data_IF_680858668944
#
_entry.id   IF_680858668944
#
_cell.length_a   1.000
_cell.length_b   1.000
_cell.length_c   1.000
_cell.angle_alpha   90.00
_cell.angle_beta   90.00
_cell.angle_gamma   90.00
#
_symmetry.space_group_name_H-M   'P 1'
#
loop_
_entity.id
_entity.type
_entity.pdbx_description
1 polymer ?
#
# COMPACT_ATOMS: atom_id res chain seq x y z
N UNK A 1 22.49 -8.00 -11.20
CA UNK A 1 22.29 -6.21 -10.55
C UNK A 1 21.55 -5.92 -12.41
N UNK A 2 20.24 -5.83 -12.37
CA UNK A 2 19.91 -5.49 -13.60
C UNK A 2 19.96 -4.11 -14.18
N UNK A 3 20.99 -4.19 -15.32
CA UNK A 3 21.05 -2.98 -16.44
C UNK A 3 19.70 -2.15 -17.02
N UNK A 4 19.42 -0.92 -16.24
CA UNK A 4 18.19 -0.23 -17.04
C UNK A 4 18.79 0.69 -17.71
N UNK A 5 18.23 0.98 -18.84
CA UNK A 5 18.68 2.03 -19.96
C UNK A 5 17.75 3.28 -19.48
N UNK A 6 19.32 4.23 -19.60
CA UNK A 6 19.28 5.62 -19.43
C UNK A 6 18.03 6.10 -20.29
N UNK A 7 17.44 6.83 -20.01
CA UNK A 7 16.46 7.73 -20.84
C UNK A 7 17.70 9.04 -20.99
N UNK A 8 17.84 9.48 -22.47
CA UNK A 8 18.39 10.76 -22.57
C UNK A 8 17.44 11.82 -22.93
N UNK A 9 17.67 13.19 -21.70
CA UNK A 9 16.53 14.17 -22.35
C UNK A 9 16.56 14.46 -23.56
N UNK A 10 16.09 14.88 -24.33
CA UNK A 10 15.73 16.00 -25.29
C UNK A 10 16.25 17.67 -24.57
N UNK A 11 17.02 18.12 -25.32
CA UNK A 11 17.04 19.58 -25.06
C UNK A 11 16.30 20.09 -25.75
N UNK A 12 15.42 21.08 -24.44
CA UNK A 12 14.83 22.55 -25.67
C UNK A 12 14.91 23.18 -24.58
N UNK A 13 15.34 24.72 -24.54
CA UNK A 13 14.73 26.19 -24.40
C UNK A 13 14.67 26.36 -22.75
N UNK A 14 15.71 27.05 -22.61
CA UNK A 14 16.03 28.29 -21.80
C UNK A 14 14.76 29.14 -21.49
N UNK A 15 13.97 29.30 -20.53
CA UNK A 15 13.69 31.32 -19.75
C UNK A 15 13.78 30.75 -18.65
N UNK A 16 14.38 31.81 -17.88
CA UNK A 16 14.41 32.48 -16.28
C UNK A 16 13.11 32.95 -16.38
N UNK A 17 13.01 32.32 -14.58
CA UNK A 17 11.79 33.42 -14.07
C UNK A 17 11.98 33.69 -12.45
N UNK A 18 12.31 35.18 -12.27
CA UNK A 18 12.62 35.58 -10.91
C UNK A 18 11.57 35.01 -10.22
N UNK A 19 11.98 34.61 -8.57
CA UNK A 19 10.89 34.48 -7.76
C UNK A 19 11.19 35.83 -7.20
N UNK A 20 9.75 36.85 -6.90
CA UNK A 20 9.92 38.22 -5.98
C UNK A 20 9.40 37.86 -4.85
N UNK A 21 10.04 38.11 -3.55
CA UNK A 21 9.38 38.16 -2.38
C UNK A 21 8.68 39.71 -2.47
N UNK A 22 7.48 39.04 -1.80
CA UNK A 22 6.95 40.45 -0.87
C UNK A 22 6.29 39.99 0.54
N UNK A 23 6.74 40.50 1.61
CA UNK A 23 6.00 40.65 2.92
C UNK A 23 5.47 41.53 2.48
N UNK A 24 4.42 41.80 3.21
CA UNK A 24 3.13 43.08 4.07
C UNK A 24 2.53 42.60 4.58
N UNK A 25 1.49 43.02 5.76
CA UNK A 25 1.36 43.04 6.83
C UNK A 25 0.35 42.78 7.85
N UNK A 26 0.59 42.21 8.83
CA UNK A 26 -0.85 42.63 10.43
C UNK A 26 -2.04 42.82 10.32
N UNK A 27 -2.88 41.97 10.63
CA UNK A 27 -4.37 41.77 11.49
C UNK A 27 -4.62 40.29 11.59
N UNK A 28 -6.16 40.47 12.72
CA UNK A 28 -5.88 39.88 13.87
C UNK A 28 -7.13 38.96 14.27
N UNK A 29 -6.81 37.32 14.42
CA UNK A 29 -8.17 36.31 14.78
C UNK A 29 -9.36 36.12 14.22
N UNK A 30 -10.19 34.91 14.15
CA UNK A 30 -9.81 33.66 15.41
C UNK A 30 -10.29 32.31 14.76
N UNK A 31 -11.14 31.12 14.93
CA UNK A 31 -10.16 29.48 15.59
C UNK A 31 -10.84 28.83 14.54
N UNK A 32 -10.10 27.36 14.23
CA UNK A 32 -10.47 26.14 14.16
C UNK A 32 -9.18 25.42 14.35
N UNK A 33 -9.41 23.95 14.96
CA UNK A 33 -8.62 23.17 16.22
C UNK A 33 -7.54 22.15 15.01
N UNK A 34 -6.66 21.89 14.91
CA UNK A 34 -5.84 20.87 14.58
C UNK A 34 -6.42 19.50 15.63
N UNK A 35 -6.19 18.48 14.49
CA UNK A 35 -6.33 16.53 14.36
C UNK A 35 -5.38 16.48 15.16
N UNK A 36 -5.65 16.14 16.77
CA UNK A 36 -4.45 15.35 17.37
C UNK A 36 -4.48 13.53 17.42
N UNK A 37 -3.00 13.60 17.77
CA UNK A 37 -3.12 11.67 17.11
C UNK A 37 -2.61 11.37 18.83
N UNK A 38 -3.72 10.89 19.66
CA UNK A 38 -2.96 10.32 21.18
C UNK A 38 -2.87 9.27 21.08
N UNK A 39 -1.47 8.68 21.00
CA UNK A 39 -1.00 7.26 20.74
C UNK A 39 -0.87 7.03 22.45
N UNK A 40 -1.50 6.45 23.47
CA UNK A 40 -1.14 5.79 24.71
C UNK A 40 -0.21 4.71 24.55
N UNK A 41 1.41 4.65 24.29
CA UNK A 41 1.86 4.40 25.68
C UNK A 41 3.63 4.99 25.47
N UNK A 42 3.62 6.07 26.14
CA UNK A 42 4.70 6.58 26.75
C UNK A 42 5.53 7.56 25.74
N UNK A 43 5.70 8.73 25.66
CA UNK A 43 6.47 10.10 25.54
C UNK A 43 6.21 10.54 24.15
N UNK A 44 5.08 11.87 24.60
CA UNK A 44 5.40 13.04 24.03
C UNK A 44 4.71 14.47 24.12
N UNK A 45 5.01 15.45 24.73
CA UNK A 45 3.19 16.09 25.08
C UNK A 45 2.53 16.94 23.90
N UNK A 46 1.85 17.50 24.32
CA UNK A 46 0.98 18.17 23.73
C UNK A 46 1.16 19.58 23.22
N UNK A 47 0.58 19.82 22.18
CA UNK A 47 0.24 21.48 21.81
C UNK A 47 -0.83 21.81 21.54
N UNK A 48 -1.26 23.18 22.19
CA UNK A 48 -2.35 23.79 22.36
C UNK A 48 -2.81 24.53 21.13
N UNK A 49 -4.53 24.49 20.89
CA UNK A 49 -5.55 25.12 20.26
C UNK A 49 -4.63 26.51 19.73
N UNK A 50 -4.85 27.00 18.38
CA UNK A 50 -4.51 28.38 17.92
C UNK A 50 -5.37 28.85 16.72
N UNK A 51 -5.94 29.89 16.41
CA UNK A 51 -7.14 30.27 15.45
C UNK A 51 -7.18 30.09 14.38
N UNK A 52 -7.90 29.72 13.37
CA UNK A 52 -8.46 29.68 11.87
C UNK A 52 -10.06 30.20 11.33
N UNK A 53 -9.40 30.76 10.05
CA UNK A 53 -10.78 31.83 9.31
C UNK A 53 -11.73 30.63 8.92
N UNK A 54 -12.65 31.57 8.57
CA UNK A 54 -14.23 31.10 7.88
C UNK A 54 -13.87 30.45 6.53
N UNK A 55 -14.11 28.94 6.82
CA UNK A 55 -14.23 28.34 5.58
C UNK A 55 -16.05 28.04 4.92
N UNK A 56 -15.93 28.49 3.80
CA UNK A 56 -17.61 28.69 3.39
C UNK A 56 -17.55 27.04 2.72
N UNK A 57 -18.73 26.83 3.52
CA UNK A 57 -18.90 25.11 3.86
C UNK A 57 -18.15 23.85 3.99
N UNK A 58 -18.33 23.89 5.45
CA UNK A 58 -17.79 22.47 6.05
C UNK A 58 -17.90 21.27 5.59
N UNK A 59 -19.08 21.44 4.92
CA UNK A 59 -19.36 19.87 4.31
C UNK A 59 -18.73 19.70 3.11
N UNK A 60 -18.46 20.20 1.96
CA UNK A 60 -17.51 20.72 1.03
C UNK A 60 -16.54 20.44 1.45
N UNK A 61 -15.36 20.77 2.82
CA UNK A 61 -14.12 20.85 3.09
C UNK A 61 -13.85 19.61 3.18
N UNK A 62 -14.81 18.21 3.76
CA UNK A 62 -14.73 17.42 4.41
C UNK A 62 -14.50 15.93 3.72
N UNK A 63 -15.51 16.22 2.46
CA UNK A 63 -15.77 15.13 1.79
C UNK A 63 -14.75 14.42 0.77
N UNK A 64 -14.23 13.65 0.61
CA UNK A 64 -12.74 13.08 -0.23
C UNK A 64 -11.81 13.40 1.05
N UNK A 65 -11.74 14.01 2.18
CA UNK A 65 -10.55 14.04 3.25
C UNK A 65 -10.81 12.51 3.78
N UNK A 66 -9.18 11.55 3.62
CA UNK A 66 -9.28 10.59 4.37
C UNK A 66 -7.97 11.13 5.22
N UNK A 67 -7.61 9.85 6.31
CA UNK A 67 -7.14 9.66 7.03
C UNK A 67 -6.69 8.07 6.76
N UNK A 68 -5.03 7.57 6.73
CA UNK A 68 -4.48 6.75 5.96
C UNK A 68 -3.88 6.53 7.76
N UNK A 69 -3.47 5.06 8.38
CA UNK A 69 -2.97 4.81 9.69
C UNK A 69 -2.21 3.61 8.70
N UNK A 70 -1.17 3.28 9.20
CA UNK A 70 -0.43 2.55 9.32
C UNK A 70 0.38 1.79 10.07
N UNK A 71 0.44 0.27 10.24
CA UNK A 71 0.83 -0.18 11.60
C UNK A 71 0.64 -1.21 11.46
N UNK A 72 1.14 -2.61 12.38
CA UNK A 72 0.87 -4.08 12.43
C UNK A 72 0.20 -4.72 13.82
N UNK A 73 -1.31 -5.40 13.28
CA UNK A 73 -1.94 -6.23 14.11
C UNK A 73 -0.63 -6.87 15.40
N UNK A 74 -0.67 -6.65 16.97
CA UNK A 74 0.39 -7.73 17.47
C UNK A 74 -0.32 -9.21 17.88
N UNK A 75 0.24 -9.88 18.77
CA UNK A 75 0.34 -11.29 19.10
C UNK A 75 -1.66 -11.36 18.87
N UNK A 76 -2.34 -10.57 20.06
CA UNK A 76 -3.89 -10.37 20.06
C UNK A 76 -4.54 -9.78 19.38
N UNK A 77 -3.78 -9.19 18.38
CA UNK A 77 -4.11 -7.78 17.52
C UNK A 77 -5.79 -7.79 17.52
N UNK A 78 -6.62 -7.54 18.35
CA UNK A 78 -7.40 -6.34 18.82
C UNK A 78 -7.35 -5.42 18.94
N UNK A 79 -7.73 -4.42 18.07
CA UNK A 79 -7.60 -3.02 18.16
C UNK A 79 -8.73 -2.08 18.15
N UNK A 80 -8.73 -1.14 18.53
CA UNK A 80 -10.08 0.05 17.95
C UNK A 80 -9.41 1.17 17.52
N UNK A 81 -10.13 1.72 16.51
CA UNK A 81 -10.14 3.34 15.72
C UNK A 81 -11.28 4.11 16.21
N UNK A 82 -11.12 5.29 16.96
CA UNK A 82 -12.21 5.98 17.30
C UNK A 82 -12.03 7.29 16.62
N UNK A 83 -12.93 7.82 16.22
CA UNK A 83 -13.24 9.44 15.21
C UNK A 83 -13.93 9.90 16.50
N UNK A 84 -13.82 10.91 17.47
CA UNK A 84 -14.51 11.52 18.17
C UNK A 84 -14.72 13.37 17.78
N UNK A 85 -15.80 13.20 18.07
CA UNK A 85 -16.26 14.28 18.02
C UNK A 85 -15.67 15.97 18.76
N UNK A 86 -15.99 17.04 18.73
CA UNK A 86 -15.57 18.19 20.10
C UNK A 86 -16.41 18.10 20.77
N UNK A 87 -15.78 18.06 22.36
CA UNK A 87 -16.33 17.97 23.32
C UNK A 87 -17.28 20.03 23.50
N UNK A 88 -18.60 19.70 23.84
CA UNK A 88 -19.21 21.25 23.71
C UNK A 88 -18.90 21.58 25.39
N UNK A 89 -19.04 22.88 25.77
CA UNK A 89 -19.08 23.25 27.35
C UNK A 89 -20.41 22.50 27.84
N UNK A 90 -21.02 22.69 27.25
CA UNK A 90 -22.49 22.28 27.97
C UNK A 90 -22.53 20.80 27.69
N UNK A 91 -21.86 20.10 27.15
CA UNK A 91 -21.83 18.50 27.28
C UNK A 91 -20.40 18.15 26.77
N UNK A 92 -19.93 17.62 28.19
CA UNK A 92 -18.21 17.64 28.17
C UNK A 92 -18.13 15.96 28.13
N UNK A 93 -18.84 14.81 27.45
CA UNK A 93 -18.43 13.48 26.58
C UNK A 93 -18.81 14.12 24.58
N UNK A 94 -17.79 14.07 24.30
CA UNK A 94 -17.73 14.52 22.60
C UNK A 94 -18.84 13.12 22.58
N UNK A 95 -19.36 12.95 21.03
CA UNK A 95 -20.20 12.05 20.40
C UNK A 95 -18.70 11.39 19.45
N UNK A 96 -19.28 9.85 19.72
CA UNK A 96 -18.27 9.06 19.00
C UNK A 96 -18.83 8.64 17.51
N UNK A 97 -17.92 9.45 16.63
CA UNK A 97 -18.89 10.01 15.13
C UNK A 97 -18.74 8.15 14.45
N UNK A 98 -17.42 7.43 14.89
CA UNK A 98 -17.22 6.03 14.54
C UNK A 98 -16.21 5.38 15.32
N UNK A 99 -16.70 4.22 16.05
CA UNK A 99 -16.26 3.05 16.52
C UNK A 99 -15.55 2.07 15.50
N UNK A 100 -14.43 1.82 15.23
CA UNK A 100 -14.19 0.61 14.65
C UNK A 100 -13.10 -0.37 14.85
N UNK A 101 -13.63 -0.84 15.11
CA UNK A 101 -13.01 -2.46 16.09
C UNK A 101 -12.81 -3.19 15.22
N UNK A 102 -11.51 -3.83 15.34
CA UNK A 102 -11.46 -4.64 14.92
C UNK A 102 -10.85 -6.33 15.92
N UNK A 103 -11.15 -7.39 15.89
CA UNK A 103 -10.93 -8.09 16.94
C UNK A 103 -10.79 -9.86 15.96
N UNK A 104 -9.64 -9.91 15.95
CA UNK A 104 -8.83 -10.56 15.39
C UNK A 104 -9.11 -12.27 15.52
N UNK A 105 -9.39 -12.45 16.54
CA UNK A 105 -9.56 -13.56 17.44
C UNK A 105 -11.28 -14.31 17.20
N UNK A 106 -12.09 -13.20 17.22
CA UNK A 106 -13.51 -13.24 16.89
C UNK A 106 -13.65 -13.31 18.53
N UNK A 107 -15.02 -13.12 18.81
CA UNK A 107 -15.83 -12.12 20.30
C UNK A 107 -16.81 -13.59 20.39
N UNK A 108 -17.76 -13.46 21.47
CA UNK A 108 -18.38 -14.61 21.57
C UNK A 108 -19.56 -14.92 20.80
N UNK A 109 -19.95 -13.76 20.10
CA UNK A 109 -21.12 -13.70 18.98
C UNK A 109 -20.88 -14.05 17.65
N UNK A 110 -19.98 -13.94 16.76
CA UNK A 110 -19.33 -14.17 15.91
C UNK A 110 -18.51 -15.20 15.68
N UNK A 111 -17.53 -15.63 16.93
CA UNK A 111 -16.32 -16.17 17.45
C UNK A 111 -15.13 -16.79 16.05
N UNK A 112 -15.57 -16.02 15.03
CA UNK A 112 -14.55 -15.81 13.98
C UNK A 112 -13.86 -14.17 13.88
N UNK A 113 -12.99 -13.97 13.38
CA UNK A 113 -12.36 -12.50 13.13
C UNK A 113 -13.35 -11.27 12.36
N UNK A 114 -14.12 -10.40 13.36
CA UNK A 114 -14.85 -9.38 13.22
C UNK A 114 -14.85 -7.82 13.45
N UNK A 115 -15.34 -7.45 12.52
CA UNK A 115 -15.04 -5.77 12.05
C UNK A 115 -16.35 -5.34 12.71
N UNK A 116 -16.23 -4.63 14.08
CA UNK A 116 -17.50 -3.91 14.66
C UNK A 116 -17.38 -2.56 14.18
N UNK A 117 -18.50 -1.87 13.74
CA UNK A 117 -18.70 -0.48 13.37
C UNK A 117 -19.69 0.14 14.69
N UNK A 118 -19.45 1.09 15.45
CA UNK A 118 -20.95 1.70 16.03
C UNK A 118 -20.47 3.47 16.20
N UNK A 119 -21.73 3.91 16.63
CA UNK A 119 -21.19 5.25 17.09
C UNK A 119 -22.15 5.60 18.51
N UNK A 120 -21.54 6.45 19.39
CA UNK A 120 -21.80 6.63 20.76
C UNK A 120 -22.58 8.53 20.53
N UNK A 121 -23.68 8.53 21.69
CA UNK A 121 -23.95 10.09 21.72
C UNK A 121 -24.22 10.27 23.36
N UNK A 122 -24.36 11.30 23.33
CA UNK A 122 -24.85 11.69 25.24
C UNK A 122 -26.24 11.49 25.19
N UNK A 123 -27.04 11.96 24.31
CA UNK A 123 -28.46 11.65 24.06
C UNK A 123 -29.26 10.29 24.27
N UNK A 124 -28.19 9.12 23.21
CA UNK A 124 -29.10 7.96 23.13
C UNK A 124 -27.90 6.44 23.38
N UNK A 125 -26.71 7.22 23.99
CA UNK A 125 -25.93 6.03 23.97
C UNK A 125 -25.56 5.74 22.85
N UNK A 126 -25.12 4.03 23.02
CA UNK A 126 -24.76 3.37 21.60
C UNK A 126 -25.78 3.26 21.05
N UNK A 127 -25.37 3.21 19.12
CA UNK A 127 -26.20 2.98 18.51
C UNK A 127 -26.55 1.30 18.15
N UNK A 128 -26.70 0.88 17.22
CA UNK A 128 -27.03 -0.37 17.23
C UNK A 128 -25.88 -1.06 16.23
N UNK A 129 -24.82 -1.82 16.44
CA UNK A 129 -23.63 -2.65 16.32
C UNK A 129 -23.86 -3.05 14.37
N UNK A 130 -22.67 -2.72 13.76
CA UNK A 130 -22.42 -3.31 12.09
C UNK A 130 -21.43 -4.23 12.16
N UNK A 131 -21.38 -5.24 11.82
CA UNK A 131 -20.78 -6.36 12.03
C UNK A 131 -20.17 -6.57 10.74
N UNK A 132 -18.64 -6.91 10.45
CA UNK A 132 -18.23 -7.71 8.94
C UNK A 132 -17.69 -8.65 9.35
N UNK A 133 -17.52 -9.87 8.86
CA UNK A 133 -18.48 -10.32 7.98
C UNK A 133 -19.99 -9.95 8.42
N UNK A 134 -20.78 -9.63 7.58
CA UNK A 134 -22.39 -9.30 7.81
C UNK A 134 -23.09 -11.22 8.14
N UNK A 135 -23.88 -10.95 9.28
CA UNK A 135 -24.84 -12.46 8.96
C UNK A 135 -26.03 -11.85 7.99
N UNK A 136 -26.59 -11.39 7.36
CA UNK A 136 -28.00 -10.75 6.66
C UNK A 136 -27.06 -10.75 5.33
N UNK A 137 -27.15 -11.43 4.71
CA UNK A 137 -26.96 -10.85 2.85
C UNK A 137 -28.26 -9.63 2.75
N UNK A 138 -27.87 -8.58 2.98
CA UNK A 138 -28.08 -7.58 2.78
C UNK A 138 -27.42 -6.10 1.69
N UNK A 139 -27.60 -6.28 0.50
CA UNK A 139 -27.33 -5.44 -0.77
C UNK A 139 -27.66 -3.81 -0.01
N UNK A 140 -26.76 -3.77 1.21
CA UNK A 140 -27.12 -2.18 1.79
C UNK A 140 -25.63 -1.71 1.33
N UNK A 141 -26.31 -0.68 0.35
CA UNK A 141 -25.14 0.28 -0.29
C UNK A 141 -25.18 1.40 0.32
N UNK A 142 -23.50 2.03 0.90
CA UNK A 142 -22.93 3.47 0.78
C UNK A 142 -22.39 4.26 -0.06
N UNK A 143 -23.02 5.43 -0.55
CA UNK A 143 -22.07 5.88 -1.92
C UNK A 143 -21.33 4.69 -2.84
N UNK A 144 -22.78 3.96 -3.49
CA UNK A 144 -22.69 2.95 -4.21
C UNK A 144 -21.62 1.52 -3.93
N UNK A 145 -20.97 1.74 -2.71
CA UNK A 145 -20.15 0.81 -2.18
C UNK A 145 -20.69 -0.42 -0.97
N UNK A 146 -20.66 -1.64 -1.10
CA UNK A 146 -21.15 -3.08 -0.39
C UNK A 146 -20.94 -1.93 1.44
N UNK A 147 -21.84 -2.47 2.02
CA UNK A 147 -21.72 -1.78 3.58
C UNK A 147 -20.54 -2.78 3.96
N UNK A 148 -20.34 -4.38 3.92
CA UNK A 148 -19.45 -5.20 4.08
C UNK A 148 -18.89 -5.81 2.64
N UNK A 149 -17.68 -6.03 2.33
CA UNK A 149 -17.37 -6.47 0.92
C UNK A 149 -17.50 -8.14 1.24
N UNK A 150 -17.66 -8.39 0.02
CA UNK A 150 -18.78 -9.60 0.12
C UNK A 150 -17.39 -10.82 0.68
N UNK A 151 -16.12 -10.42 -0.20
CA UNK A 151 -15.07 -11.18 0.82
C UNK A 151 -14.83 -11.23 1.85
N UNK A 152 -15.26 -10.18 2.81
CA UNK A 152 -14.61 -10.17 4.19
C UNK A 152 -14.99 -10.99 4.68
N UNK A 153 -14.70 -12.18 5.38
CA UNK A 153 -14.86 -13.13 6.19
C UNK A 153 -13.90 -14.71 6.15
N UNK A 154 -14.09 -15.73 6.91
CA UNK A 154 -13.05 -17.10 6.54
C UNK A 154 -13.56 -17.58 5.24
N UNK A 155 -12.40 -18.70 5.28
CA UNK A 155 -12.76 -19.62 4.04
C UNK A 155 -13.17 -20.84 5.41
N UNK A 156 -14.38 -21.19 5.52
CA UNK A 156 -14.84 -22.53 5.99
C UNK A 156 -16.45 -22.83 6.33
N UNK A 157 -17.03 -23.43 4.95
CA UNK A 157 -18.20 -24.62 4.91
C UNK A 157 -19.23 -23.72 5.91
N UNK A 158 -19.74 -23.18 4.62
CA UNK A 158 -21.76 -23.22 4.75
C UNK A 158 -22.39 -24.77 4.40
N UNK A 159 -22.13 -25.18 4.97
CA UNK A 159 -23.48 -26.86 5.05
C UNK A 159 -25.00 -25.41 4.93
N UNK A 160 -25.65 -25.84 3.55
CA UNK A 160 -27.35 -26.22 3.59
C UNK A 160 -27.60 -25.78 1.97
N UNK A 161 -28.06 -27.07 1.28
CA UNK A 161 -28.39 -27.14 0.14
C UNK A 161 -27.74 -26.67 -1.02
N UNK A 162 -27.10 -27.38 -1.85
CA UNK A 162 -27.13 -27.29 -3.42
C UNK A 162 -27.28 -28.61 -4.07
N UNK A 163 -28.69 -28.49 -4.61
CA UNK A 163 -28.50 -29.42 -5.21
C UNK A 163 -27.89 -29.06 -6.82
N UNK A 164 -27.61 -30.54 -7.29
CA UNK A 164 -26.71 -31.15 -8.41
C UNK A 164 -26.52 -29.62 -9.58
N UNK A 165 -25.53 -29.59 -10.20
CA UNK A 165 -24.97 -29.14 -11.33
C UNK A 165 -24.18 -28.06 -11.98
N UNK A 166 -22.73 -27.34 -11.88
CA UNK A 166 -22.10 -26.60 -12.68
C UNK A 166 -20.90 -25.95 -11.21
N UNK A 167 -19.81 -26.88 -11.25
CA UNK A 167 -18.23 -25.94 -10.93
C UNK A 167 -18.03 -24.99 -11.22
N UNK A 168 -18.84 -23.84 -10.14
CA UNK A 168 -18.25 -22.10 -10.43
C UNK A 168 -17.74 -22.39 -9.49
N UNK A 169 -15.92 -21.37 -9.58
CA UNK A 169 -14.96 -20.98 -8.23
C UNK A 169 -15.89 -20.52 -7.67
N UNK A 170 -15.84 -21.02 -6.60
CA UNK A 170 -16.76 -19.75 -5.65
C UNK A 170 -15.53 -19.25 -4.60
N UNK A 171 -16.12 -17.76 -4.51
CA UNK A 171 -14.97 -16.97 -3.72
C UNK A 171 -14.80 -17.29 -2.20
N UNK A 172 -13.29 -17.31 -1.95
CA UNK A 172 -12.75 -17.57 -0.90
C UNK A 172 -13.18 -16.40 0.02
N UNK A 173 -13.43 -16.75 1.40
CA UNK A 173 -13.56 -15.40 2.37
C UNK A 173 -12.14 -14.98 2.59
N UNK A 174 -12.10 -13.70 2.84
CA UNK A 174 -10.43 -13.18 3.11
C UNK A 174 -10.93 -12.42 4.26
N UNK A 175 -10.40 -11.97 5.29
CA UNK A 175 -10.20 -11.06 6.81
C UNK A 175 -8.65 -10.19 6.67
N UNK A 176 -9.27 -8.87 6.40
CA UNK A 176 -8.15 -7.67 5.92
C UNK A 176 -6.76 -8.04 6.79
N UNK A 177 -7.43 -7.99 8.24
CA UNK A 177 -6.47 -7.63 9.25
C UNK A 177 -5.99 -9.60 9.25
N UNK A 178 -4.28 -9.06 9.61
CA UNK A 178 -3.52 -10.49 9.82
C UNK A 178 -2.23 -10.47 10.88
N UNK A 179 -2.69 -11.06 11.74
CA UNK A 179 -1.09 -10.53 12.88
C UNK A 179 0.22 -11.03 12.12
N UNK A 180 1.08 -9.78 12.66
CA UNK A 180 2.28 -9.24 12.21
C UNK A 180 2.14 -9.42 10.70
N UNK A 181 1.28 -8.89 10.03
CA UNK A 181 1.03 -8.14 8.67
C UNK A 181 0.89 -6.63 9.07
N UNK A 182 1.73 -6.04 8.09
CA UNK A 182 1.69 -4.34 8.05
C UNK A 182 0.31 -4.28 7.09
N UNK A 183 -0.93 -3.34 8.07
CA UNK A 183 -1.92 -2.91 7.03
C UNK A 183 -2.19 -1.44 7.17
N UNK A 184 -2.09 -1.02 5.86
CA UNK A 184 -2.82 0.14 5.71
C UNK A 184 -3.83 0.44 5.56
N UNK A 185 -4.55 1.53 6.40
CA UNK A 185 -5.60 1.44 6.59
C UNK A 185 -6.13 2.88 6.02
N UNK A 186 -7.35 3.35 5.27
CA UNK A 186 -7.19 4.37 5.11
C UNK A 186 -8.76 4.43 5.09
N UNK A 187 -9.28 5.45 6.08
CA UNK A 187 -10.67 5.65 6.45
C UNK A 187 -11.12 6.93 5.24
N UNK A 188 -12.07 7.19 4.60
CA UNK A 188 -12.18 7.94 3.79
C UNK A 188 -13.70 8.83 3.74
N UNK A 189 -13.80 9.74 3.92
CA UNK A 189 -15.09 10.27 4.23
C UNK A 189 -15.84 10.38 2.28
N UNK A 190 -17.13 10.02 2.48
CA UNK A 190 -18.01 10.04 0.92
C UNK A 190 -18.95 11.02 1.51
N UNK A 191 -19.93 10.64 0.39
CA UNK A 191 -21.20 11.65 0.77
C UNK A 191 -21.86 11.36 1.52
N UNK A 192 -22.15 9.85 1.51
CA UNK A 192 -23.42 9.26 2.21
C UNK A 192 -23.08 8.36 3.92
N UNK A 193 -21.30 8.44 3.51
CA UNK A 193 -20.76 7.49 4.80
C UNK A 193 -19.08 7.64 4.96
N UNK A 194 -19.05 7.25 6.08
CA UNK A 194 -17.31 6.93 5.94
C UNK A 194 -16.99 5.21 5.49
N UNK A 195 -15.86 5.01 4.66
CA UNK A 195 -15.67 3.69 3.85
C UNK A 195 -13.80 3.51 4.46
N UNK A 196 -13.72 2.11 4.94
CA UNK A 196 -12.42 1.51 5.38
C UNK A 196 -12.25 1.07 3.92
N UNK A 197 -10.84 1.39 3.79
CA UNK A 197 -10.34 0.63 2.94
C UNK A 197 -8.48 -0.61 3.18
N UNK A 198 -8.46 -1.10 3.26
CA UNK A 198 -7.08 -2.42 4.07
C UNK A 198 -6.46 -2.66 2.67
N UNK A 199 -5.65 -2.03 2.92
CA UNK A 199 -4.35 -2.78 1.95
C UNK A 199 -4.70 -2.31 0.61
N UNK A 200 -5.48 -1.56 -0.42
CA UNK A 200 -5.99 -0.76 -1.29
C UNK A 200 -6.94 -1.88 -1.56
N UNK A 201 -7.89 -2.19 -0.50
CA UNK A 201 -8.87 -2.70 -0.98
C UNK A 201 -10.51 -2.14 -0.24
N UNK A 202 -11.61 -2.36 -0.73
CA UNK A 202 -12.95 -1.65 0.43
C UNK A 202 -13.21 -2.85 0.98
N UNK A 203 -12.92 -2.19 2.14
CA UNK A 203 -13.53 -3.36 3.22
C UNK A 203 -14.91 -3.34 3.59
N UNK A 204 -15.34 -1.80 4.44
CA UNK A 204 -16.56 -1.77 4.50
C UNK A 204 -16.57 -0.33 4.59
N UNK A 205 -18.20 -0.28 4.26
CA UNK A 205 -19.21 1.24 4.11
C UNK A 205 -20.02 1.64 5.67
N UNK A 206 -19.52 2.70 6.31
CA UNK A 206 -20.78 2.85 7.32
C UNK A 206 -21.35 4.37 6.67
N UNK A 207 -22.87 4.30 6.56
CA UNK A 207 -23.37 5.31 6.64
C UNK A 207 -23.54 6.57 8.14
N UNK A 208 -23.42 8.04 7.54
CA UNK A 208 -23.60 8.72 8.32
C UNK A 208 -24.87 8.42 9.36
N UNK A 209 -25.08 8.72 10.50
CA UNK A 209 -26.12 8.68 11.58
C UNK A 209 -26.23 9.95 11.84
N UNK A 210 -27.73 10.05 12.18
CA UNK A 210 -27.87 11.01 12.51
C UNK A 210 -27.28 12.15 13.64
N UNK A 211 -26.83 13.42 13.49
CA UNK A 211 -26.24 14.56 13.55
C UNK A 211 -24.77 13.90 13.92
N UNK A 212 -24.46 13.04 13.24
CA UNK A 212 -22.84 12.15 13.23
C UNK A 212 -22.08 13.19 12.17
N UNK A 213 -22.29 13.99 11.72
CA UNK A 213 -21.38 14.58 10.29
C UNK A 213 -20.02 14.32 10.33
N UNK A 214 -19.28 13.81 9.32
CA UNK A 214 -17.84 13.71 9.47
C UNK A 214 -17.21 15.18 10.00
N UNK A 215 -17.52 16.45 9.65
CA UNK A 215 -16.82 17.22 9.77
C UNK A 215 -17.00 17.65 11.61
N UNK A 216 -18.05 17.08 11.95
CA UNK A 216 -17.64 16.98 13.25
C UNK A 216 -16.70 16.42 14.30
N UNK A 217 -15.66 15.75 13.48
CA UNK A 217 -14.19 14.87 13.85
C UNK A 217 -13.63 15.77 14.45
N UNK A 218 -13.04 15.78 15.36
CA UNK A 218 -11.43 16.43 16.07
C UNK A 218 -10.72 15.75 16.65
N UNK A 219 -10.57 14.58 16.92
CA UNK A 219 -9.57 13.58 17.18
C UNK A 219 -10.21 12.11 16.89
N UNK A 220 -8.61 11.52 16.17
CA UNK A 220 -8.34 10.14 15.96
C UNK A 220 -7.57 9.45 16.72
N UNK A 221 -8.25 8.41 17.69
CA UNK A 221 -7.79 7.37 18.52
C UNK A 221 -7.60 5.97 18.56
N UNK A 222 -6.68 5.41 18.50
CA UNK A 222 -6.10 4.12 17.99
C UNK A 222 -5.22 3.42 19.41
N UNK A 223 -6.33 2.61 19.74
CA UNK A 223 -6.48 1.87 21.27
C UNK A 223 -6.12 0.10 21.19
N UNK A 224 -5.39 -0.31 21.70
CA UNK A 224 -5.87 -1.87 21.89
C UNK A 224 -4.21 -2.20 21.37
N UNK A 225 -4.39 -4.00 20.74
CA UNK A 225 -2.71 -4.76 20.71
C UNK A 225 -1.91 -4.27 18.97
N UNK A 226 -2.02 -2.54 18.48
CA UNK A 226 -1.52 -2.64 17.53
C UNK A 226 -0.65 -1.52 17.22
N UNK A 227 0.66 -2.21 16.34
CA UNK A 227 2.00 -1.59 16.16
C UNK A 227 2.04 -0.07 15.53
N UNK A 228 1.52 1.07 15.87
CA UNK A 228 1.29 2.18 14.75
C UNK A 228 2.63 2.67 14.65
N UNK A 229 2.84 2.51 12.85
CA UNK A 229 4.00 2.99 12.32
C UNK A 229 3.90 4.47 11.72
N UNK A 230 2.64 4.50 11.02
CA UNK A 230 3.13 6.05 10.48
C UNK A 230 1.50 6.62 10.56
N UNK A 231 0.58 7.99 10.34
CA UNK A 231 -0.43 8.32 10.65
C UNK A 231 -0.89 9.63 9.48
N UNK A 232 -1.07 9.87 8.35
CA UNK A 232 -1.33 11.01 6.85
C UNK A 232 -2.63 11.06 6.87
N UNK A 233 -2.71 12.25 6.44
CA UNK A 233 -4.22 12.97 6.50
C UNK A 233 -4.21 13.48 5.18
N UNK A 234 -5.45 13.49 4.43
CA UNK A 234 -5.25 14.31 2.90
C UNK A 234 -6.49 14.77 2.92
N UNK A 235 -6.72 15.76 1.84
CA UNK A 235 -7.69 16.60 1.71
C UNK A 235 -8.30 17.33 3.46
N UNK A 236 -7.47 17.66 4.39
CA UNK A 236 -7.64 18.12 5.85
C UNK A 236 -7.35 19.16 5.71
N UNK A 237 -6.80 19.98 6.78
CA UNK A 237 -6.62 21.27 7.45
C UNK A 237 -5.33 20.78 8.20
N UNK A 238 -4.33 20.42 7.54
CA UNK A 238 -3.27 19.55 8.66
C UNK A 238 -2.43 20.49 8.81
N UNK A 239 -1.65 20.41 10.12
CA UNK A 239 -0.74 21.24 10.33
C UNK A 239 0.76 20.57 9.84
N UNK A 240 1.27 21.64 9.32
CA UNK A 240 2.52 21.45 8.58
C UNK A 240 3.65 19.98 9.77
N UNK A 241 3.35 20.14 10.81
CA UNK A 241 3.90 19.08 12.42
C UNK A 241 3.37 18.09 11.84
N UNK A 242 2.53 17.57 11.15
CA UNK A 242 2.12 16.01 10.90
C UNK A 242 3.28 15.17 9.54
N UNK A 243 4.09 15.96 9.18
CA UNK A 243 5.03 15.64 8.64
C UNK A 243 6.04 15.67 8.97
N UNK A 244 5.71 16.17 10.30
CA UNK A 244 7.58 16.31 11.13
C UNK A 244 7.46 15.16 12.06
N UNK A 245 6.26 14.73 12.83
CA UNK A 245 5.85 13.69 13.88
C UNK A 245 6.81 12.80 13.28
N UNK A 246 7.48 11.66 11.75
CA UNK A 246 7.76 10.67 11.69
C UNK A 246 9.19 11.37 11.68
N UNK A 247 10.05 10.82 12.48
CA UNK A 247 11.64 10.62 12.09
C UNK A 247 12.06 10.26 11.17
N UNK A 248 12.22 11.26 10.27
CA UNK A 248 12.93 10.47 8.53
C UNK A 248 14.15 9.96 8.55
N UNK A 249 15.05 9.66 9.67
CA UNK A 249 16.21 8.87 9.81
C UNK A 249 15.63 7.43 10.14
N UNK A 250 14.59 7.19 11.27
CA UNK A 250 13.83 6.36 11.49
C UNK A 250 13.14 5.14 10.22
N UNK A 251 12.93 6.05 9.12
CA UNK A 251 11.66 5.43 8.01
C UNK A 251 13.44 4.97 6.70
N UNK A 252 14.71 5.59 7.34
CA UNK A 252 15.38 4.43 6.25
C UNK A 252 15.62 3.35 6.78
N UNK A 253 16.44 2.69 5.72
CA UNK A 253 16.70 1.14 5.74
C UNK A 253 18.22 1.41 6.38
N UNK A 254 18.24 0.15 7.14
CA UNK A 254 19.41 0.74 7.92
C UNK A 254 21.02 0.75 6.78
N UNK A 255 22.00 1.39 7.72
CA UNK A 255 23.54 0.79 6.96
C UNK A 255 23.68 -0.55 6.41
N UNK A 256 24.10 -1.03 5.57
CA UNK A 256 24.44 -1.89 5.19
C UNK A 256 26.33 -2.56 5.87
N UNK A 257 26.06 -3.44 6.98
CA UNK A 257 26.62 -3.73 7.32
C UNK A 257 27.62 -5.36 6.52
N UNK A 258 28.91 -5.04 6.27
CA UNK A 258 29.88 -5.69 5.31
C UNK A 258 29.88 -7.14 5.81
N UNK A 259 29.54 -7.15 7.65
CA UNK A 259 30.05 -8.82 8.15
C UNK A 259 28.93 -9.65 7.61
N UNK A 260 27.70 -8.93 7.86
CA UNK A 260 26.59 -10.01 7.48
C UNK A 260 25.91 -10.41 6.45
N UNK A 261 26.06 -11.05 5.89
CA UNK A 261 25.62 -11.43 4.55
C UNK A 261 23.43 -11.16 4.70
N UNK A 262 23.19 -10.59 3.56
CA UNK A 262 21.73 -10.54 3.74
C UNK A 262 20.88 -11.60 2.80
N UNK A 263 19.64 -11.59 3.42
CA UNK A 263 18.73 -12.78 3.33
C UNK A 263 18.23 -12.35 1.72
N UNK A 264 18.18 -10.82 1.65
CA UNK A 264 17.24 -10.58 0.29
C UNK A 264 17.42 -8.90 0.49
N UNK A 265 17.84 -8.50 -0.58
CA UNK A 265 18.36 -6.85 -1.52
C UNK A 265 16.87 -7.07 -2.68
N UNK A 266 16.56 -5.86 -1.98
CA UNK A 266 15.45 -5.71 -2.95
C UNK A 266 15.59 -3.59 -3.77
N UNK A 267 16.10 -4.16 -4.45
CA UNK A 267 15.94 -2.67 -5.72
C UNK A 267 15.10 -2.13 -6.54
N UNK A 268 14.20 -1.04 -5.41
CA UNK A 268 13.54 -0.25 -5.98
C UNK A 268 13.02 0.74 -7.29
N UNK A 269 12.87 0.76 -8.43
CA UNK A 269 13.18 1.08 -9.49
C UNK A 269 12.61 3.00 -9.43
N UNK A 270 13.06 3.80 -9.02
CA UNK A 270 12.53 4.72 -9.12
C UNK A 270 12.74 6.39 -9.94
N UNK A 271 12.34 7.63 -10.01
CA UNK A 271 12.81 8.45 -10.49
C UNK A 271 13.19 9.52 -9.88
N UNK A 272 13.74 10.87 -9.67
CA UNK A 272 14.51 11.84 -8.86
C UNK A 272 13.31 12.39 -8.53
N UNK A 273 12.29 12.49 -9.22
CA UNK A 273 11.04 13.35 -8.86
C UNK A 273 10.12 12.77 -8.40
N UNK A 274 10.05 11.31 -8.40
CA UNK A 274 8.81 10.29 -8.02
C UNK A 274 9.19 10.49 -5.90
N UNK A 275 9.43 11.67 -5.64
CA UNK A 275 9.43 11.95 -3.95
C UNK A 275 8.77 10.83 -2.83
N UNK A 276 7.24 11.45 -3.33
CA UNK A 276 6.01 10.96 -2.82
C UNK A 276 5.88 9.77 -2.89
N UNK A 277 6.20 8.47 -4.07
CA UNK A 277 6.27 7.58 -4.37
C UNK A 277 6.89 6.63 -3.26
N UNK A 278 8.13 7.44 -3.04
CA UNK A 278 9.36 6.89 -2.43
C UNK A 278 9.22 7.09 -0.94
N UNK A 279 8.34 8.03 -0.51
CA UNK A 279 7.89 8.27 1.15
C UNK A 279 7.19 7.30 1.54
N UNK A 280 5.86 7.23 0.07
CA UNK A 280 4.57 5.89 0.64
C UNK A 280 5.93 4.68 0.93
N UNK A 281 6.13 4.07 -0.02
CA UNK A 281 7.43 3.02 0.16
C UNK A 281 8.13 2.77 1.57
N UNK A 282 8.74 3.87 1.96
CA UNK A 282 9.34 4.33 3.03
C UNK A 282 8.46 4.36 4.55
N UNK A 283 7.45 4.64 4.24
CA UNK A 283 6.29 4.77 5.46
C UNK A 283 5.39 3.29 5.32
N UNK A 284 5.34 2.33 4.22
CA UNK A 284 4.76 1.35 4.28
C UNK A 284 5.59 0.21 4.49
N UNK A 285 5.76 -0.76 3.18
CA UNK A 285 6.48 -1.80 3.60
C UNK A 285 7.89 -2.06 3.53
N UNK A 286 8.88 -0.94 4.16
CA UNK A 286 10.14 -0.87 4.35
C UNK A 286 10.15 -0.57 5.78
N UNK A 287 9.07 -0.44 6.28
CA UNK A 287 9.32 -0.62 8.00
C UNK A 287 8.56 -2.42 8.51
N UNK A 288 8.87 -3.22 7.65
CA UNK A 288 8.56 -4.84 7.84
C UNK A 288 10.05 -4.93 8.61
N UNK A 289 9.57 -5.80 9.72
CA UNK A 289 10.69 -6.35 10.91
C UNK A 289 12.45 -6.91 9.88
N UNK A 290 11.84 -7.65 8.88
CA UNK A 290 12.94 -8.24 8.63
C UNK A 290 13.71 -6.70 7.68
N UNK A 291 13.11 -5.86 7.46
CA UNK A 291 13.84 -4.68 7.00
C UNK A 291 14.83 -3.86 7.89
N UNK A 292 13.45 -3.76 9.25
CA UNK A 292 14.14 -2.69 9.96
C UNK A 292 15.46 -3.28 11.04
N UNK A 293 15.51 -5.06 11.10
CA UNK A 293 16.68 -5.72 11.67
C UNK A 293 17.57 -5.63 10.73
N UNK A 294 17.58 -5.13 9.45
CA UNK A 294 18.92 -5.08 8.73
C UNK A 294 19.06 -6.87 7.62
N UNK A 295 17.98 -7.93 7.79
CA UNK A 295 17.85 -9.17 7.61
C UNK A 295 17.58 -8.86 5.76
N UNK A 296 16.86 -7.78 5.70
CA UNK A 296 16.81 -7.42 4.22
C UNK A 296 17.38 -5.81 3.86
N UNK A 297 17.69 -5.42 3.04
CA UNK A 297 18.23 -4.41 2.25
C UNK A 297 17.21 -3.80 1.51
N UNK A 298 16.53 -2.57 1.63
CA UNK A 298 15.86 -2.07 0.05
C UNK A 298 16.78 -0.63 0.33
N UNK A 299 16.89 -0.49 -0.88
CA UNK A 299 17.39 0.56 -2.03
C UNK A 299 16.66 1.35 -2.86
N UNK A 300 16.33 2.32 -3.12
CA UNK A 300 16.09 3.47 -4.51
C UNK A 300 17.09 3.59 -5.65
N UNK A 301 16.50 2.52 -6.91
CA UNK A 301 17.81 2.99 -8.05
C UNK A 301 17.04 4.32 -8.69
N UNK A 302 17.68 5.07 -8.20
CA UNK A 302 17.33 6.69 -9.02
C UNK A 302 18.43 6.83 -9.84
N UNK A 303 19.69 6.50 -10.01
CA UNK A 303 20.85 6.15 -10.88
C UNK A 303 21.38 4.61 -10.56
N UNK A 304 23.17 5.13 -11.43
CA UNK A 304 23.83 3.94 -10.75
C UNK A 304 23.90 3.71 -9.16
N UNK A 305 24.10 2.50 -8.70
CA UNK A 305 24.39 2.13 -7.32
C UNK A 305 25.55 1.26 -7.24
N UNK A 306 26.27 0.86 -6.17
CA UNK A 306 27.37 0.12 -5.54
C UNK A 306 26.88 -1.70 -5.58
N UNK A 307 27.76 -1.96 -5.96
CA UNK A 307 27.25 -3.77 -5.57
C UNK A 307 26.84 -4.36 -3.94
N UNK A 308 25.94 -4.95 -3.47
CA UNK A 308 25.56 -5.18 -2.39
C UNK A 308 25.80 -6.57 -2.75
N UNK A 309 26.09 -7.58 -1.97
CA UNK A 309 25.97 -9.16 -1.66
C UNK A 309 24.85 -9.47 -1.22
N UNK A 310 23.86 -9.98 -1.70
CA UNK A 310 22.58 -10.74 -0.75
C UNK A 310 22.44 -12.44 -1.27
N UNK A 311 21.70 -12.70 -0.98
CA UNK A 311 21.52 -14.50 -1.61
C UNK A 311 20.39 -14.52 -2.57
N UNK A 312 19.68 -13.44 -2.16
CA UNK A 312 18.32 -13.17 -3.38
C UNK A 312 18.40 -11.56 -3.77
N UNK A 313 18.04 -11.16 -5.02
CA UNK A 313 18.04 -10.02 -5.27
C UNK A 313 16.61 -9.77 -6.10
N UNK A 314 15.57 -8.80 -5.15
CA UNK A 314 14.73 -8.43 -6.05
C UNK A 314 14.78 -7.40 -6.65
N UNK A 315 13.94 -7.21 -7.81
CA UNK A 315 13.81 -5.98 -8.44
C UNK A 315 12.16 -5.95 -8.20
N UNK A 316 11.69 -4.60 -8.14
CA UNK A 316 9.99 -3.99 -8.43
C UNK A 316 10.40 -2.54 -8.24
N UNK A 317 9.37 -1.96 -8.69
CA UNK A 317 8.80 -0.80 -9.03
C UNK A 317 8.60 0.36 -7.87
N UNK A 318 8.70 1.64 -8.08
CA UNK A 318 7.59 2.82 -6.78
C UNK A 318 6.55 3.01 -6.87
N UNK A 319 5.69 1.70 -7.49
CA UNK A 319 4.27 1.95 -7.42
C UNK A 319 4.07 0.79 -7.04
N UNK A 320 5.00 -0.34 -6.68
CA UNK A 320 4.45 -1.84 -6.53
C UNK A 320 4.27 -1.65 -4.37
N UNK A 321 3.14 -2.49 -4.06
CA UNK A 321 3.34 -3.09 -2.87
C UNK A 321 4.16 -4.29 -2.35
N UNK A 322 4.91 -4.31 -1.90
CA UNK A 322 5.41 -5.82 -1.41
C UNK A 322 5.15 -6.22 0.07
N UNK A 323 4.71 -7.32 -0.19
CA UNK A 323 4.45 -8.02 1.33
C UNK A 323 6.34 -9.03 1.52
N UNK A 324 6.82 -8.06 2.10
CA UNK A 324 8.61 -8.40 2.31
C UNK A 324 8.39 -10.04 3.07
N UNK A 325 7.72 -10.13 4.40
CA UNK A 325 7.35 -11.17 5.01
C UNK A 325 7.14 -12.57 4.49
N UNK A 326 5.88 -12.75 3.16
CA UNK A 326 5.59 -13.01 2.70
C UNK A 326 6.51 -13.69 1.02
N UNK A 327 7.05 -13.18 0.85
CA UNK A 327 8.50 -13.22 -0.30
C UNK A 327 9.42 -13.92 0.09
N UNK A 328 9.68 -13.27 1.98
CA UNK A 328 10.73 -14.38 2.57
C UNK A 328 10.33 -16.10 2.79
N UNK A 329 8.92 -15.90 2.99
CA UNK A 329 8.78 -16.75 3.76
C UNK A 329 8.40 -18.11 2.01
N UNK A 330 8.21 -17.53 1.18
CA UNK A 330 8.13 -18.81 -0.39
C UNK A 330 9.39 -18.89 -0.77
N UNK A 331 10.77 -18.03 -0.58
CA UNK A 331 11.85 -18.63 -1.02
C UNK A 331 12.55 -19.69 -0.21
N UNK A 332 11.83 -19.74 1.76
CA UNK A 332 12.77 -20.36 2.17
C UNK A 332 11.93 -21.66 1.82
N UNK A 333 10.31 -21.49 1.91
CA UNK A 333 10.08 -22.60 1.07
C UNK A 333 10.22 -23.36 0.07
N UNK A 334 10.61 -22.56 -1.03
CA UNK A 334 11.25 -23.50 -2.16
C UNK A 334 12.16 -23.69 -1.92
N UNK A 335 13.39 -23.07 -1.27
CA UNK A 335 14.71 -23.57 -0.65
C UNK A 335 15.32 -24.14 -2.40
N UNK A 336 15.74 -23.12 -3.29
CA UNK A 336 16.23 -22.74 -4.58
C UNK A 336 17.28 -21.39 -4.25
N UNK A 337 18.36 -21.85 -3.80
CA UNK A 337 19.67 -20.77 -3.62
C UNK A 337 20.72 -20.44 -5.02
N UNK A 338 20.52 -21.13 -6.39
CA UNK A 338 20.78 -21.01 -7.55
C UNK A 338 20.13 -21.39 -8.66
N UNK A 339 20.11 -20.31 -9.53
CA UNK A 339 19.48 -20.40 -10.76
C UNK A 339 17.37 -19.82 -10.75
N UNK A 340 17.69 -19.48 -9.19
CA UNK A 340 16.13 -18.91 -9.30
C UNK A 340 15.62 -17.90 -10.31
N UNK A 341 14.72 -17.92 -10.86
CA UNK A 341 13.88 -16.77 -11.08
C UNK A 341 12.13 -17.14 -10.24
N UNK A 342 11.54 -16.35 -9.38
CA UNK A 342 10.63 -16.40 -8.73
C UNK A 342 9.48 -14.79 -8.92
N UNK A 343 8.57 -15.51 -9.54
CA UNK A 343 7.10 -13.73 -9.72
C UNK A 343 6.48 -14.65 -10.69
N UNK A 344 5.53 -13.43 -10.86
CA UNK A 344 4.55 -14.01 -11.86
C UNK A 344 4.99 -14.64 -13.29
N UNK A 345 5.32 -16.14 -13.68
CA UNK A 345 6.32 -16.27 -14.84
C UNK A 345 5.09 -15.73 -15.91
N UNK A 346 5.76 -14.97 -17.25
CA UNK A 346 5.04 -15.98 -18.24
C UNK A 346 5.94 -16.28 -19.49
N UNK A 347 5.28 -17.79 -19.97
CA UNK A 347 5.93 -18.33 -20.53
C UNK A 347 5.25 -18.45 -22.22
N UNK A 348 4.21 -18.02 -22.36
CA UNK A 348 3.46 -17.79 -23.60
C UNK A 348 3.67 -16.61 -24.38
N UNK A 349 4.04 -15.46 -23.63
CA UNK A 349 4.20 -14.09 -24.54
C UNK A 349 4.61 -13.81 -25.35
N UNK A 350 4.22 -12.75 -26.39
CA UNK A 350 4.72 -12.51 -27.62
C UNK A 350 4.86 -10.97 -27.98
N UNK A 351 5.78 -10.76 -28.63
CA UNK A 351 5.91 -9.22 -28.98
C UNK A 351 4.95 -8.92 -29.70
N UNK A 352 4.63 -6.94 -29.18
CA UNK A 352 3.58 -7.01 -29.09
C UNK A 352 4.22 -5.28 -30.74
N UNK A 353 3.48 -6.33 -32.22
CA UNK A 353 4.04 -5.86 -33.21
C UNK A 353 3.18 -4.19 -33.70
N UNK A 354 1.87 -4.23 -33.06
CA UNK A 354 1.58 -2.57 -32.98
C UNK A 354 1.82 -1.20 -32.61
N UNK A 355 1.91 -0.68 -33.26
CA UNK A 355 3.42 0.91 -33.36
C UNK A 355 2.68 1.65 -32.23
N UNK A 356 1.53 1.82 -32.39
CA UNK A 356 0.79 2.62 -30.71
C UNK A 356 0.91 2.12 -29.63
N UNK A 357 1.14 0.88 -29.52
CA UNK A 357 1.66 0.08 -28.19
C UNK A 357 3.13 0.79 -27.44
N UNK A 358 2.64 1.65 -26.31
CA UNK A 358 3.76 1.61 -25.62
C UNK A 358 5.28 0.57 -25.07
N UNK A 359 4.67 -1.15 -25.33
CA UNK A 359 5.05 -1.90 -25.00
C UNK A 359 5.65 -2.29 -27.32
N UNK A 360 5.85 -1.48 -28.11
CA UNK A 360 5.82 -2.12 -29.39
C UNK A 360 7.70 -2.37 -29.69
N UNK A 361 7.80 -3.42 -30.04
CA UNK A 361 9.17 -3.44 -30.55
C UNK A 361 8.98 -4.06 -32.07
N UNK A 362 9.90 -3.68 -32.82
CA UNK A 362 9.96 -3.92 -34.00
C UNK A 362 10.02 -5.54 -34.58
N UNK A 363 9.72 -6.09 -35.27
CA UNK A 363 10.22 -7.13 -36.33
C UNK A 363 12.29 -7.25 -36.07
N UNK A 364 12.83 -6.51 -36.63
CA UNK A 364 14.61 -5.82 -36.19
C UNK A 364 14.92 -6.16 -35.02
N UNK A 365 13.75 -5.85 -34.28
CA UNK A 365 14.53 -6.17 -32.47
C UNK A 365 14.38 -7.53 -32.25
N UNK A 366 13.28 -8.20 -32.45
CA UNK A 366 12.98 -9.47 -32.11
C UNK A 366 12.20 -10.16 -33.09
N UNK A 367 12.96 -11.49 -33.85
CA UNK A 367 12.47 -11.85 -34.93
C UNK A 367 11.57 -13.12 -34.43
N UNK A 368 11.65 -13.52 -33.65
CA UNK A 368 11.02 -14.92 -33.06
C UNK A 368 9.68 -14.67 -32.88
N UNK A 369 8.78 -15.35 -32.56
CA UNK A 369 7.57 -15.61 -32.70
C UNK A 369 7.25 -15.39 -30.99
N UNK A 370 7.83 -15.73 -30.17
CA UNK A 370 7.88 -15.53 -28.86
C UNK A 370 8.83 -15.24 -27.89
N UNK A 371 8.46 -14.82 -26.81
CA UNK A 371 9.35 -14.59 -25.83
C UNK A 371 10.50 -15.27 -24.85
N UNK A 372 10.90 -16.25 -24.50
CA UNK A 372 11.35 -17.12 -23.08
C UNK A 372 10.83 -16.88 -22.01
N UNK A 373 10.40 -17.52 -21.20
CA UNK A 373 10.08 -17.19 -19.85
C UNK A 373 10.59 -16.39 -19.47
N UNK A 374 9.54 -14.71 -18.79
CA UNK A 374 10.05 -14.12 -18.03
C UNK A 374 9.01 -13.94 -16.86
N UNK A 375 9.87 -12.61 -16.12
CA UNK A 375 8.65 -12.51 -14.69
C UNK A 375 8.14 -11.07 -15.08
N UNK A 376 6.93 -10.83 -14.33
CA UNK A 376 6.43 -9.49 -14.78
C UNK A 376 6.44 -8.30 -14.04
N UNK A 377 6.83 -6.96 -14.55
CA UNK A 377 7.27 -5.85 -14.26
C UNK A 377 7.09 -5.54 -12.61
N UNK A 378 5.75 -5.64 -11.99
CA UNK A 378 5.59 -5.20 -10.32
C UNK A 378 7.03 -6.10 -9.87
N UNK A 379 6.94 -7.30 -10.06
CA UNK A 379 8.22 -7.27 -9.38
C UNK A 379 9.10 -8.94 -9.38
N UNK A 380 10.11 -9.56 -9.42
CA UNK A 380 10.42 -10.83 -9.32
C UNK A 380 11.83 -11.19 -8.69
N UNK A 381 12.22 -12.24 -8.24
CA UNK A 381 13.25 -12.31 -7.50
C UNK A 381 14.35 -13.15 -8.03
N UNK A 382 15.72 -13.04 -8.41
CA UNK A 382 16.76 -13.54 -8.81
C UNK A 382 17.63 -14.28 -7.78
N UNK A 383 17.92 -15.38 -8.06
CA UNK A 383 19.19 -15.98 -7.16
C UNK A 383 20.44 -15.32 -7.26
N UNK A 384 21.28 -15.23 -6.18
CA UNK A 384 22.60 -14.50 -6.90
C UNK A 384 23.68 -14.67 -7.72
N UNK A 385 23.70 -16.08 -7.86
CA UNK A 385 24.13 -16.36 -9.37
C UNK A 385 23.84 -15.90 -10.38
N UNK A 386 22.52 -15.83 -10.84
CA UNK A 386 22.37 -15.09 -11.93
C UNK A 386 22.41 -13.64 -11.55
N UNK A 387 22.43 -12.96 -10.74
CA UNK A 387 22.29 -11.62 -10.61
C UNK A 387 23.96 -10.88 -10.53
N UNK A 388 24.47 -12.24 -10.62
CA UNK A 388 26.45 -11.88 -10.63
C UNK A 388 26.58 -12.18 -12.24
N UNK A 389 26.04 -13.17 -12.43
CA UNK A 389 26.12 -13.66 -13.99
C UNK A 389 25.89 -12.28 -15.18
N UNK A 390 24.37 -11.96 -14.82
CA UNK A 390 24.14 -10.66 -15.41
C UNK A 390 25.32 -9.84 -15.12
N UNK A 391 25.81 -9.49 -14.60
CA UNK A 391 26.41 -8.04 -13.63
C UNK A 391 28.08 -8.64 -14.77
N UNK A 392 28.66 -9.97 -14.88
CA UNK A 392 29.96 -9.91 -15.36
C UNK A 392 29.82 -9.55 -16.65
N UNK A 393 28.69 -10.44 -17.41
CA UNK A 393 28.28 -10.41 -18.93
C UNK A 393 27.87 -8.66 -19.36
N UNK A 394 27.52 -8.12 -18.46
CA UNK A 394 27.25 -6.74 -18.54
C UNK A 394 28.41 -5.89 -18.60
N UNK A 395 29.39 -6.21 -17.50
CA UNK A 395 30.94 -5.26 -17.22
C UNK A 395 31.95 -6.13 -18.52
N UNK A 396 31.65 -7.12 -19.02
CA UNK A 396 32.58 -7.71 -20.37
C UNK A 396 31.80 -7.39 -21.38
N UNK A 397 30.66 -6.53 -21.63
CA UNK A 397 30.40 -6.48 -22.81
C UNK A 397 29.46 -7.20 -24.00
N UNK A 398 29.54 -8.59 -23.10
CA UNK A 398 28.99 -9.48 -23.68
C UNK A 398 27.34 -9.56 -23.54
N UNK A 399 26.61 -8.59 -22.85
CA UNK A 399 25.07 -8.82 -22.61
C UNK A 399 24.59 -7.70 -23.28
N UNK A 400 23.58 -8.47 -24.67
CA UNK A 400 22.56 -7.88 -25.04
C UNK A 400 21.47 -7.41 -24.46
N UNK A 401 21.49 -5.53 -24.58
CA UNK A 401 20.36 -4.66 -23.84
C UNK A 401 19.24 -5.12 -24.91
N UNK A 402 18.59 -5.28 -23.93
CA UNK A 402 17.06 -4.84 -24.49
C UNK A 402 15.74 -3.92 -23.68
N UNK A 403 14.66 -3.56 -24.58
CA UNK A 403 14.55 -2.66 -24.09
C UNK A 403 13.45 -2.53 -23.12
N UNK A 404 12.73 -3.38 -22.83
CA UNK A 404 11.68 -3.87 -21.55
C UNK A 404 12.61 -4.63 -21.04
N UNK A 405 12.79 -4.68 -19.84
CA UNK A 405 13.88 -4.78 -18.85
C UNK A 405 13.48 -6.19 -17.94
N UNK A 406 12.55 -6.42 -17.83
CA UNK A 406 11.32 -7.22 -17.18
C UNK A 406 11.65 -8.84 -18.29
N UNK A 407 11.36 -8.55 -19.36
CA UNK A 407 11.88 -8.92 -20.94
C UNK A 407 13.29 -9.91 -20.96
N UNK A 408 14.11 -8.49 -20.88
CA UNK A 408 15.31 -8.45 -21.15
C UNK A 408 16.27 -9.90 -20.34
N UNK A 409 15.72 -10.03 -18.80
CA UNK A 409 16.03 -10.41 -17.27
C UNK A 409 15.56 -12.04 -18.17
N UNK A 410 14.12 -12.15 -18.23
CA UNK A 410 13.92 -13.43 -19.22
C UNK A 410 14.92 -14.00 -20.48
N UNK A 411 14.97 -13.20 -21.41
CA UNK A 411 16.28 -13.49 -22.42
C UNK A 411 17.61 -14.08 -21.77
N UNK A 412 17.98 -13.32 -21.08
CA UNK A 412 19.38 -13.32 -20.59
C UNK A 412 19.41 -14.81 -19.60
N UNK A 413 18.45 -15.01 -18.97
CA UNK A 413 18.36 -16.16 -18.15
C UNK A 413 18.21 -17.48 -19.02
N UNK A 414 17.37 -16.99 -20.18
CA UNK A 414 17.26 -18.32 -20.95
C UNK A 414 18.67 -18.56 -21.59
N UNK A 415 19.21 -17.69 -22.02
CA UNK A 415 20.98 -17.78 -22.95
C UNK A 415 21.40 -18.49 -21.72
N UNK A 416 21.99 -18.14 -20.57
CA UNK A 416 22.50 -18.67 -19.31
C UNK A 416 22.03 -20.22 -19.54
N UNK A 417 20.77 -20.90 -19.38
CA UNK A 417 20.06 -21.92 -19.44
C UNK A 417 20.60 -22.73 -20.63
N UNK A 418 20.69 -22.45 -22.05
CA UNK A 418 21.38 -22.88 -23.28
C UNK A 418 22.72 -23.21 -23.18
N UNK A 419 23.36 -22.33 -22.26
CA UNK A 419 24.97 -22.55 -21.32
C UNK A 419 25.31 -23.62 -20.66
N UNK A 420 24.19 -24.26 -20.29
CA UNK A 420 24.19 -24.86 -18.83
C UNK A 420 24.35 -24.36 -18.05
N UNK A 421 23.70 -23.97 -17.36
CA UNK A 421 23.15 -23.42 -15.71
C UNK A 421 21.79 -23.91 -15.88
N UNK A 422 20.96 -24.87 -14.44
CA UNK A 422 20.02 -25.53 -14.14
C UNK A 422 19.58 -24.04 -13.68
N UNK A 423 18.10 -23.72 -14.32
CA UNK A 423 17.33 -22.75 -14.44
C UNK A 423 16.01 -23.47 -13.66
N UNK A 424 15.63 -22.79 -12.47
CA UNK A 424 14.05 -22.76 -11.36
C UNK A 424 13.36 -21.53 -11.72
N UNK A 425 12.42 -22.11 -12.46
CA UNK A 425 11.22 -21.07 -12.62
C UNK A 425 10.59 -21.44 -11.56
N UNK A 426 9.70 -20.05 -10.51
CA UNK A 426 8.78 -20.59 -9.62
C UNK A 426 7.77 -19.32 -9.73
N UNK A 427 6.62 -19.55 -10.12
CA UNK A 427 5.20 -18.89 -10.71
C UNK A 427 4.43 -18.70 -9.20
N UNK A 428 4.85 -16.85 -8.92
CA UNK A 428 3.47 -16.82 -7.94
C UNK A 428 2.57 -15.63 -8.30
N UNK A 429 1.48 -16.62 -8.34
CA UNK A 429 -0.19 -16.24 -8.78
C UNK A 429 -0.44 -15.03 -7.70
N UNK A 430 0.02 -14.97 -6.55
CA UNK A 430 -0.62 -13.41 -5.65
C UNK A 430 -0.03 -12.41 -5.82
N UNK A 431 0.86 -12.49 -7.56
CA UNK A 431 1.11 -11.12 -7.77
C UNK A 431 -0.20 -10.34 -8.86
N UNK A 432 -0.68 -9.47 -8.14
CA UNK A 432 -1.55 -8.23 -8.44
C UNK A 432 -1.48 -7.71 -9.46
N UNK A 433 -0.92 -7.77 -11.12
CA UNK A 433 -0.97 -6.19 -12.21
C UNK A 433 -1.90 -5.51 -12.66
N UNK A 434 -3.08 -6.01 -12.04
CA UNK A 434 -4.29 -5.27 -12.42
C UNK A 434 -4.22 -3.97 -11.67
N UNK A 435 -4.04 -2.50 -12.04
CA UNK A 435 -4.03 -1.43 -11.44
C UNK A 435 -5.53 -1.21 -10.79
N UNK A 436 -5.80 -0.12 -10.45
CA UNK A 436 -7.13 0.28 -9.68
C UNK A 436 -8.21 0.87 -10.58
N UNK A 437 -8.83 -0.57 -11.02
CA UNK A 437 -10.09 -0.09 -11.64
C UNK A 437 -11.14 0.17 -10.77
N UNK A 438 -11.44 1.83 -11.28
CA UNK A 438 -12.54 2.58 -10.87
C UNK A 438 -12.19 3.92 -12.09
N UNK A 439 -13.69 3.91 -12.27
CA UNK A 439 -13.66 5.26 -13.64
C UNK A 439 -14.45 6.17 -13.21
N UNK A 440 -14.94 6.39 -11.67
CA UNK A 440 -15.92 7.35 -11.19
C UNK A 440 -15.32 8.17 -10.06
N UNK A 441 -14.16 8.98 -10.16
CA UNK A 441 -13.94 10.13 -9.50
C UNK A 441 -13.17 11.02 -10.82
N UNK A 442 -14.17 12.51 -10.18
CA UNK A 442 -13.49 13.13 -11.48
C UNK A 442 -12.59 13.83 -10.97
N UNK A 443 -11.25 14.42 -12.19
CA UNK A 443 -10.10 15.20 -11.79
C UNK A 443 -10.20 16.23 -10.23
N UNK A 444 -9.53 15.37 -9.47
CA UNK A 444 -8.39 16.10 -8.65
C UNK A 444 -7.25 15.59 -8.43
N UNK A 445 -6.17 16.48 -8.40
CA UNK A 445 -4.40 15.74 -8.06
C UNK A 445 -4.83 14.65 -6.57
N UNK A 446 -4.51 13.60 -6.63
CA UNK A 446 -3.99 12.90 -5.73
C UNK A 446 -4.44 11.84 -5.57
N UNK A 447 -3.56 10.63 -5.75
CA UNK A 447 -3.70 9.25 -5.36
C UNK A 447 -4.66 8.16 -6.13
N UNK A 448 -3.96 7.47 -6.77
CA UNK A 448 -5.24 6.73 -7.23
C UNK A 448 -4.28 5.00 -5.99
N UNK A 449 -5.53 4.49 -6.14
CA UNK A 449 -5.77 2.84 -5.56
C UNK A 449 -7.49 2.74 -5.69
N UNK A 450 -7.81 1.69 -6.32
CA UNK A 450 -7.81 0.61 -6.26
C UNK A 450 -8.72 -0.28 -5.71
N UNK A 451 -9.76 -0.73 -5.88
CA UNK A 451 -10.53 -1.32 -7.13
C UNK A 451 -11.57 -2.36 -7.02
N UNK A 452 -12.54 -2.04 -7.54
CA UNK A 452 -13.65 -3.49 -8.06
C UNK A 452 -13.62 -4.04 -9.62
N UNK A 453 -14.18 -5.04 -9.78
CA UNK A 453 -14.42 -5.43 -11.33
C UNK A 453 -13.25 -6.40 -11.96
N UNK A 454 -13.87 -7.91 -11.52
CA UNK A 454 -14.41 -9.17 -11.81
C UNK A 454 -14.68 -10.39 -10.93
#
# INVERSE_FOLDING_TARGET
MIPAKTFHPLQHGSQHERYSVMKNPIGKSPLSSPITVNNTFNSFKSLQAGVLPEVQDPKASSQGSAITIIGLPNVLGNFQIDLMGEPLPEEPNPPLVLQYGVRLNGDKVTEDPVIVQNTWTAAHGWGEEERCPSAVLGNKKVDELSQCNQMVGKDGNVSMWASMTQKRFKPQGYFPFKQGYMSVMTLRAGEEGLHMTVDGKHTTSFAYRERLEPWLVSEVKIAGDFQLTSVLASGLPTSDDLENIVDLEALRSGPLSPQKPLDLFIGVFSSANNFKRRMAVRRTWMQYGAVRSGAVAVRFFVGLTQVVSAKYVMKTDDDSFIRVDEIIASLKLANVTHGLLYGLINSNDKPQHNRDSKWYISPEEWQEGSYPPWAHGPGYVVSQDIAEAVYKRYTGGHLRMFKLEDVATGIWIAEMRKEGMEISYRNEERVHIEGCKDRNLQQGKGSKCCGDDQ
#
